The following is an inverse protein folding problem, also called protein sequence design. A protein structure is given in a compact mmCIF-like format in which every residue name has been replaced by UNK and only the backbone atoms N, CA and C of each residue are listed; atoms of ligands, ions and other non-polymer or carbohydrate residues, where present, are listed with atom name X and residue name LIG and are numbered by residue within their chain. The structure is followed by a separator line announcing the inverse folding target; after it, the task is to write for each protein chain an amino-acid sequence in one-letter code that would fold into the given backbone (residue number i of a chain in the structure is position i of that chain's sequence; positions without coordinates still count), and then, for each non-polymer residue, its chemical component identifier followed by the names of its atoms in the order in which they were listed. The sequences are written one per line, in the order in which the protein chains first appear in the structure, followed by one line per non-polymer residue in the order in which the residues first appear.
data_IF_185615030265
#
_entry.id   IF_185615030265
#
_cell.length_a   1.000
_cell.length_b   1.000
_cell.length_c   1.000
_cell.angle_alpha   90.00
_cell.angle_beta   90.00
_cell.angle_gamma   90.00
#
_symmetry.space_group_name_H-M   'P 1'
#
loop_
_entity.id
_entity.type
_entity.pdbx_description
1 polymer ?
#
# COMPACT_ATOMS: atom_id res chain seq x y z
N UNK A 1 4.41 14.64 18.04
CA UNK A 1 3.83 15.25 17.08
C UNK A 1 2.24 14.30 16.77
N UNK A 2 2.37 13.45 15.85
CA UNK A 2 1.77 12.12 15.87
C UNK A 2 1.21 11.60 16.49
N UNK A 3 1.81 11.52 17.56
CA UNK A 3 1.26 11.09 18.80
C UNK A 3 -0.13 11.54 19.20
N UNK A 4 -0.03 12.59 19.19
CA UNK A 4 -1.21 13.63 19.89
C UNK A 4 -2.46 13.85 18.51
N UNK A 5 -2.32 13.55 17.74
CA UNK A 5 -3.45 13.08 16.57
C UNK A 5 -4.28 12.22 17.10
N UNK A 6 -5.73 12.96 16.74
CA UNK A 6 -7.12 12.30 17.17
C UNK A 6 -7.06 10.63 15.91
N UNK A 7 -7.54 9.49 17.19
CA UNK A 7 -7.35 8.25 16.22
C UNK A 7 -7.72 7.91 15.01
N UNK A 8 -8.82 8.71 14.64
CA UNK A 8 -9.66 8.81 13.33
C UNK A 8 -8.52 9.54 12.23
N UNK A 9 -7.63 10.77 12.63
CA UNK A 9 -6.86 10.88 11.82
C UNK A 9 -5.51 9.98 11.22
N UNK A 10 -5.01 9.48 12.52
CA UNK A 10 -4.34 8.49 12.29
C UNK A 10 -4.59 7.00 11.37
N UNK A 11 -6.03 6.80 11.31
CA UNK A 11 -6.47 5.88 11.16
C UNK A 11 -6.63 6.01 9.53
N UNK A 12 -6.71 6.99 9.27
CA UNK A 12 -6.64 7.76 7.93
C UNK A 12 -5.78 7.88 7.78
N UNK A 13 -4.44 8.11 7.95
CA UNK A 13 -3.28 8.63 7.14
C UNK A 13 -2.73 7.07 6.96
N UNK A 14 -2.88 5.99 8.01
CA UNK A 14 -2.57 4.77 7.73
C UNK A 14 -3.08 4.23 6.69
N UNK A 15 -4.86 4.16 6.48
CA UNK A 15 -5.05 3.58 5.32
C UNK A 15 -4.91 4.33 3.99
N UNK A 16 -4.43 6.01 3.79
CA UNK A 16 -3.52 6.26 2.96
C UNK A 16 -2.50 6.27 2.26
N UNK A 17 -1.76 5.44 3.39
CA UNK A 17 -0.36 5.47 3.09
C UNK A 17 -0.86 3.96 2.43
N UNK A 18 -1.33 2.48 2.70
CA UNK A 18 -1.54 1.26 2.30
C UNK A 18 -2.18 1.32 1.15
N UNK A 19 -3.48 2.35 0.74
CA UNK A 19 -4.35 2.23 -0.02
C UNK A 19 -3.21 2.51 -1.91
N UNK A 20 -2.25 3.80 -1.08
CA UNK A 20 -1.37 3.90 -2.75
C UNK A 20 -0.55 3.45 -2.48
N UNK A 21 0.45 2.62 -1.60
CA UNK A 21 1.70 1.64 -1.85
C UNK A 21 1.18 0.34 -2.49
N UNK A 22 -0.07 -0.09 -1.96
CA UNK A 22 -0.48 -1.48 -2.96
C UNK A 22 -1.10 -0.42 -4.55
N UNK A 23 -1.17 0.66 -4.71
CA UNK A 23 -1.58 1.09 -6.02
C UNK A 23 -0.58 1.19 -6.91
N UNK A 24 0.49 1.98 -6.15
CA UNK A 24 1.67 2.22 -6.97
C UNK A 24 2.62 0.23 -7.15
N UNK A 25 2.44 -0.35 -6.21
CA UNK A 25 3.41 -1.49 -6.51
C UNK A 25 2.09 -2.23 -7.83
N UNK A 26 0.86 -2.46 -7.60
CA UNK A 26 0.29 -2.70 -9.07
C UNK A 26 0.51 -1.95 -10.10
N UNK A 27 0.48 -0.58 -10.41
CA UNK A 27 0.93 0.09 -11.67
C UNK A 27 2.24 -0.10 -12.07
N UNK A 28 3.45 -0.62 -11.12
CA UNK A 28 4.54 -1.15 -11.66
C UNK A 28 4.43 -2.88 -11.76
N UNK A 29 3.89 -3.54 -11.73
CA UNK A 29 3.39 -5.35 -11.20
C UNK A 29 3.65 -5.96 -10.58
N UNK A 30 4.18 -5.13 -9.38
CA UNK A 30 4.77 -5.70 -8.17
C UNK A 30 5.75 -5.97 -8.36
N UNK A 31 6.69 -5.89 -9.56
CA UNK A 31 8.15 -5.52 -9.89
C UNK A 31 9.15 -5.15 -8.65
N UNK A 32 9.74 -5.65 -8.44
CA UNK A 32 10.67 -5.09 -6.66
C UNK A 32 11.73 -4.45 -7.61
N UNK A 33 11.84 -4.62 -8.89
CA UNK A 33 13.47 -4.02 -9.80
C UNK A 33 12.90 -2.51 -9.72
N UNK A 34 11.47 -2.41 -10.10
CA UNK A 34 11.10 -0.77 -10.51
C UNK A 34 10.54 -0.14 -9.54
N UNK A 35 10.62 -0.66 -8.21
CA UNK A 35 10.34 0.48 -6.88
C UNK A 35 11.45 1.18 -6.72
N UNK A 36 10.51 2.65 -6.49
CA UNK A 36 11.40 4.19 -6.28
C UNK A 36 10.70 3.61 -4.83
N UNK A 37 11.53 4.60 -3.94
CA UNK A 37 10.51 5.09 -2.95
C UNK A 37 10.26 6.51 -3.26
N UNK A 38 10.62 7.09 -4.27
CA UNK A 38 10.78 8.61 -4.58
C UNK A 38 9.35 8.60 -5.47
N UNK A 39 9.10 7.83 -6.42
CA UNK A 39 8.11 7.68 -7.22
C UNK A 39 6.63 7.05 -6.26
N UNK A 40 6.82 6.17 -5.06
CA UNK A 40 5.51 5.87 -4.07
C UNK A 40 5.47 7.19 -2.83
N UNK A 41 6.38 8.28 -3.07
CA UNK A 41 6.13 9.23 -1.92
C UNK A 41 5.22 9.99 -3.03
N UNK A 42 5.60 10.31 -4.39
CA UNK A 42 4.87 11.42 -4.90
C UNK A 42 3.16 11.12 -5.67
N UNK A 43 3.34 9.78 -5.77
CA UNK A 43 1.97 9.10 -5.50
C UNK A 43 0.88 9.31 -4.54
N UNK A 44 1.70 9.14 -3.55
CA UNK A 44 1.07 8.98 -2.51
C UNK A 44 0.78 10.40 -1.74
N UNK A 45 1.57 11.10 -1.81
CA UNK A 45 1.58 13.28 -2.14
C UNK A 45 0.16 13.45 -2.97
N UNK A 46 0.12 12.87 -4.58
CA UNK A 46 -0.98 13.00 -5.09
C UNK A 46 -2.46 12.45 -4.22
N UNK A 47 -2.36 11.56 -4.39
CA UNK A 47 -3.49 10.20 -3.50
C UNK A 47 -4.48 11.30 -2.18
N UNK A 48 -3.06 11.59 -1.63
CA UNK A 48 -3.92 12.56 0.16
C UNK A 48 -4.10 13.92 -0.12
N UNK A 49 -3.55 14.46 -1.20
CA UNK A 49 -4.37 15.51 -1.27
C UNK A 49 -5.65 15.73 -2.13
N UNK A 50 -5.92 14.88 -2.62
CA UNK A 50 -7.43 14.67 -3.76
C UNK A 50 -8.17 13.92 -3.03
N UNK A 51 -7.62 12.31 -2.32
CA UNK A 51 -8.52 11.46 -1.89
C UNK A 51 -8.73 11.46 -0.58
N UNK A 52 -7.60 11.96 0.48
CA UNK A 52 -7.81 11.89 1.90
C UNK A 52 -7.54 13.58 2.95
N UNK A 53 -8.98 13.49 2.75
CA UNK A 53 -9.21 15.02 3.87
C UNK A 53 -8.43 15.29 4.98
N UNK A 54 -7.71 14.32 5.88
CA UNK A 54 -6.57 14.13 6.91
C UNK A 54 -5.74 15.61 6.69
N UNK A 55 -5.34 16.31 5.75
CA UNK A 55 -4.37 16.70 5.85
C UNK A 55 -4.46 18.09 6.18
N UNK A 56 -5.93 18.60 5.48
CA UNK A 56 -6.79 20.01 6.17
C UNK A 56 -7.24 19.52 7.45
N UNK A 57 -7.08 19.06 8.11
CA UNK A 57 -7.43 18.50 9.52
C UNK A 57 -6.37 18.92 10.72
N UNK A 58 -5.36 19.01 10.06
CA UNK A 58 -3.64 18.89 10.70
C UNK A 58 -3.27 20.31 10.48
N UNK A 59 -3.37 21.11 12.04
CA UNK A 59 -2.60 22.55 11.87
C UNK A 59 -1.00 22.66 11.05
N UNK A 60 -1.33 23.55 10.41
CA UNK A 60 -0.50 24.28 9.47
C UNK A 60 1.21 24.32 10.21
N UNK A 61 1.39 24.38 11.26
CA UNK A 61 2.46 24.37 12.23
C UNK A 61 3.17 23.07 12.41
N UNK A 62 2.06 22.15 12.65
CA UNK A 62 2.41 20.32 13.17
C UNK A 62 3.02 20.26 11.71
N UNK A 63 2.08 20.34 10.30
CA UNK A 63 2.50 19.57 9.68
C UNK A 63 3.67 20.33 8.68
N UNK A 64 4.28 21.83 8.75
CA UNK A 64 5.46 21.81 8.36
C UNK A 64 6.81 21.41 9.64
N UNK A 65 6.34 21.30 10.63
CA UNK A 65 7.33 20.73 11.73
C UNK A 65 8.44 19.52 11.60
N UNK A 66 9.71 19.64 11.41
CA UNK A 66 10.16 18.50 11.64
C UNK A 66 10.59 17.42 12.18
N UNK A 67 9.91 17.10 13.04
CA UNK A 67 9.46 16.40 13.77
C UNK A 67 7.86 15.42 13.68
N UNK A 68 7.14 16.05 12.89
CA UNK A 68 6.00 14.93 12.46
C UNK A 68 6.41 15.04 11.21
N UNK A 69 7.73 15.22 10.15
CA UNK A 69 7.98 14.79 9.06
C UNK A 69 8.60 13.52 9.65
N UNK A 70 9.65 13.49 10.45
CA UNK A 70 10.25 12.23 10.85
C UNK A 70 8.83 11.26 11.52
N UNK A 71 8.53 11.13 12.29
CA UNK A 71 7.19 10.37 12.63
C UNK A 71 6.80 9.77 11.49
N UNK A 72 6.08 10.61 10.75
CA UNK A 72 5.31 10.34 9.48
C UNK A 72 6.00 9.29 8.53
N UNK A 73 7.88 10.00 8.21
CA UNK A 73 8.24 8.33 7.64
C UNK A 73 8.65 7.23 8.48
N UNK A 74 8.84 7.71 9.89
CA UNK A 74 8.63 6.25 10.67
C UNK A 74 7.43 5.38 10.08
N UNK A 75 6.09 6.10 10.19
CA UNK A 75 5.15 5.54 9.60
C UNK A 75 4.46 4.77 8.59
N UNK A 76 5.35 5.96 7.81
CA UNK A 76 5.45 4.95 6.18
C UNK A 76 5.75 3.70 5.96
N UNK A 77 7.10 3.63 6.70
CA UNK A 77 8.25 2.45 7.10
C UNK A 77 7.42 1.14 7.53
N UNK A 78 6.88 1.69 8.83
CA UNK A 78 5.51 0.68 9.64
C UNK A 78 4.64 -0.01 8.61
N UNK A 79 4.32 0.70 8.32
CA UNK A 79 2.91 0.27 6.87
C UNK A 79 3.38 -0.68 6.15
N UNK A 80 4.49 -0.38 5.16
CA UNK A 80 4.91 -0.77 4.11
C UNK A 80 5.29 -2.30 4.64
N UNK A 81 6.12 -2.54 5.87
CA UNK A 81 6.56 -3.45 6.28
C UNK A 81 5.67 -4.22 6.75
N UNK A 82 4.49 -3.99 7.57
CA UNK A 82 3.10 -4.72 7.60
C UNK A 82 3.05 -5.46 6.30
N UNK A 83 2.88 -4.38 5.11
CA UNK A 83 2.31 -4.86 3.82
C UNK A 83 3.01 -6.06 3.21
N UNK A 84 4.20 -5.85 3.33
CA UNK A 84 4.80 -6.87 2.65
C UNK A 84 5.42 -8.38 3.36
N UNK A 85 5.15 -7.98 5.09
CA UNK A 85 5.47 -8.93 6.05
C UNK A 85 3.99 -9.60 5.97
N UNK A 86 2.62 -9.61 6.31
CA UNK A 86 1.52 -10.19 5.66
C UNK A 86 1.52 -11.28 4.90
N UNK A 87 1.55 -12.64 5.52
CA UNK A 87 1.58 -13.82 4.78
C UNK A 87 0.20 -13.79 4.10
N UNK A 88 0.51 -14.45 2.58
CA UNK A 88 -0.95 -14.78 2.23
C UNK A 88 -1.77 -15.78 2.85
N UNK A 89 -3.22 -15.42 2.35
CA UNK A 89 -4.01 -16.87 2.83
C UNK A 89 -4.06 -17.40 2.35
N UNK A 90 -4.54 -18.99 3.67
CA UNK A 90 -4.67 -20.08 2.51
C UNK A 90 -5.78 -20.35 1.42
N UNK A 91 -6.80 -19.17 1.59
CA UNK A 91 -7.93 -19.41 0.26
C UNK A 91 -7.30 -18.60 -0.86
N UNK A 92 -6.56 -17.67 -0.81
CA UNK A 92 -5.51 -16.77 -1.69
C UNK A 92 -4.45 -17.98 -2.64
N UNK A 93 -3.79 -18.39 -1.73
CA UNK A 93 -3.32 -19.47 -2.15
C UNK A 93 -3.82 -20.57 -3.01
N UNK A 94 -4.67 -21.24 -2.35
CA UNK A 94 -5.29 -22.05 -2.92
C UNK A 94 -6.41 -21.68 -4.55
N UNK A 95 -7.03 -20.77 -3.99
CA UNK A 95 -7.67 -19.52 -5.67
C UNK A 95 -5.92 -19.54 -6.36
N UNK A 96 -5.03 -18.97 -6.43
CA UNK A 96 -4.02 -18.69 -6.85
C UNK A 96 -3.70 -19.83 -8.11
N UNK A 97 -3.31 -21.30 -7.11
CA UNK A 97 -3.00 -22.36 -7.56
C UNK A 97 -4.03 -22.86 -8.73
N UNK A 98 -5.36 -22.66 -8.19
CA UNK A 98 -6.09 -23.61 -9.20
C UNK A 98 -6.09 -22.26 -10.55
N UNK A 99 -6.50 -21.48 -10.68
CA UNK A 99 -6.34 -20.23 -11.58
C UNK A 99 -5.25 -21.02 -12.93
N UNK A 100 -4.15 -20.43 -12.17
CA UNK A 100 -2.62 -20.28 -12.54
C UNK A 100 -2.93 -22.03 -13.20
N UNK A 101 -2.72 -22.75 -12.57
CA UNK A 101 -3.24 -24.74 -13.19
C UNK A 101 -4.03 -24.41 -14.60
N UNK A 102 -5.67 -23.48 -14.88
CA UNK A 102 -6.47 -23.30 -15.70
C UNK A 102 -5.78 -22.78 -16.96
N UNK A 103 -4.85 -21.46 -16.84
CA UNK A 103 -4.94 -20.49 -17.47
C UNK A 103 -3.14 -21.06 -17.99
N UNK A 104 -2.27 -22.32 -17.34
CA UNK A 104 -1.18 -22.26 -17.77
C UNK A 104 -0.12 -21.22 -17.44
N UNK A 105 -0.30 -20.88 -16.32
CA UNK A 105 0.82 -19.58 -15.93
C UNK A 105 1.65 -20.04 -14.34
N UNK A 106 2.63 -19.16 -13.99
CA UNK A 106 2.82 -19.73 -12.96
C UNK A 106 4.06 -17.81 -12.44
N UNK A 107 2.71 -17.33 -11.73
CA UNK A 107 3.34 -16.28 -10.86
C UNK A 107 3.48 -16.46 -9.78
N UNK A 108 4.78 -15.78 -8.95
CA UNK A 108 5.18 -15.66 -8.02
C UNK A 108 4.36 -15.06 -7.06
N UNK A 109 4.29 -15.00 -5.08
CA UNK A 109 4.16 -13.80 -4.42
C UNK A 109 3.99 -13.99 -3.34
N UNK A 110 4.76 -13.09 -2.72
CA UNK A 110 5.29 -13.45 -1.03
C UNK A 110 4.84 -12.90 -0.34
N UNK A 111 3.30 -11.63 -0.46
CA UNK A 111 2.75 -11.37 0.62
C UNK A 111 1.64 -11.56 0.49
N UNK A 112 0.59 -11.01 1.38
CA UNK A 112 -1.00 -11.06 0.87
C UNK A 112 -1.54 -9.95 0.20
N UNK A 113 -0.76 -8.91 -0.25
CA UNK A 113 -0.91 -7.84 -0.82
C UNK A 113 -0.73 -8.25 -2.42
N UNK A 114 0.52 -8.64 -2.75
CA UNK A 114 0.86 -9.12 -3.94
C UNK A 114 -0.31 -10.50 -4.44
N UNK A 115 -0.32 -11.52 -3.76
CA UNK A 115 -1.40 -12.28 -4.06
C UNK A 115 -2.82 -11.83 -4.61
N UNK A 116 -3.15 -10.58 -3.76
CA UNK A 116 -4.53 -10.43 -3.94
C UNK A 116 -4.40 -9.53 -5.62
N UNK A 117 -3.25 -8.92 -5.87
CA UNK A 117 -3.17 -8.42 -6.93
C UNK A 117 -2.58 -9.84 -8.18
N UNK A 118 -2.19 -10.86 -8.11
CA UNK A 118 -1.92 -11.80 -8.59
C UNK A 118 -3.34 -12.54 -8.94
N UNK A 119 -3.77 -12.77 -7.76
CA UNK A 119 -5.27 -13.54 -7.87
C UNK A 119 -6.58 -11.91 -8.82
N UNK A 120 -5.98 -11.18 -9.20
CA UNK A 120 -7.31 -9.99 -9.76
C UNK A 120 -6.17 -10.31 -11.03
N UNK A 121 -5.10 -10.35 -11.04
CA UNK A 121 -4.86 -10.06 -13.15
C UNK A 121 -5.16 -11.70 -13.43
N UNK A 122 -5.31 -12.69 -12.88
CA UNK A 122 -5.77 -14.07 -13.15
C UNK A 122 -7.06 -14.50 -13.41
N UNK A 123 -7.79 -13.34 -12.66
CA UNK A 123 -9.55 -13.85 -12.85
C UNK A 123 -9.37 -12.60 -13.96
N UNK A 124 -8.92 -11.97 -14.16
CA UNK A 124 -8.86 -10.86 -15.47
C UNK A 124 -8.98 -11.48 -16.97
N UNK A 125 -7.50 -12.55 -16.63
CA UNK A 125 -7.55 -13.67 -18.27
C UNK A 125 -8.37 -14.67 -18.29
N UNK A 126 -9.22 -14.60 -17.11
CA UNK A 126 -10.44 -15.97 -17.57
C UNK A 126 -11.66 -15.34 -18.56
N UNK A 127 -11.54 -14.07 -18.20
CA UNK A 127 -12.59 -13.56 -19.35
C UNK A 127 -12.44 -13.34 -20.69
#
# INVERSE_FOLDING_TARGET
MYKELSSGIKISITRSISTSFEAYLASIGWDEERFSMEDFIASWQTYFQENAAWIEKIPADILLSAQFHEEMAQKIDEVIAKILNEEPTAQQIETIEALQKELGTNYSYDCKAEAAYIEQVLKEKQK
#
